data_IF_137936440487
#
_entry.id   IF_137936440487
#
_cell.length_a   1.000
_cell.length_b   1.000
_cell.length_c   1.000
_cell.angle_alpha   90.00
_cell.angle_beta   90.00
_cell.angle_gamma   90.00
#
_symmetry.space_group_name_H-M   'P 1'
#
loop_
_entity.id
_entity.type
_entity.pdbx_description
1 polymer ?
#
# COMPACT_ATOMS: atom_id res chain seq x y z
N UNK A 1 -21.52 -3.75 11.43
CA UNK A 1 -21.04 -4.82 11.16
C UNK A 1 -22.01 -6.05 11.54
N UNK A 2 -22.41 -6.13 12.72
CA UNK A 2 -23.88 -7.03 13.12
C UNK A 2 -24.91 -7.34 11.77
N UNK A 3 -25.44 -6.20 11.16
CA UNK A 3 -25.98 -6.35 10.11
C UNK A 3 -25.50 -6.82 8.75
N UNK A 4 -23.69 -6.71 8.67
CA UNK A 4 -23.48 -7.74 7.80
C UNK A 4 -23.60 -8.99 8.01
N UNK A 5 -22.84 -9.33 9.49
CA UNK A 5 -22.76 -10.59 9.51
C UNK A 5 -24.41 -11.15 9.72
N UNK A 6 -25.35 -10.82 9.65
CA UNK A 6 -26.65 -11.38 9.59
C UNK A 6 -27.02 -11.50 8.43
N UNK A 7 -26.72 -10.44 7.36
CA UNK A 7 -26.86 -10.69 5.38
C UNK A 7 -26.24 -11.73 5.55
N UNK A 8 -24.61 -11.79 5.80
CA UNK A 8 -24.26 -13.32 5.42
C UNK A 8 -24.27 -14.62 6.14
N UNK A 9 -24.47 -14.81 6.48
CA UNK A 9 -25.07 -15.57 7.92
C UNK A 9 -26.49 -16.34 7.16
N UNK A 10 -27.49 -15.00 6.70
CA UNK A 10 -28.27 -15.74 5.93
C UNK A 10 -28.99 -16.04 4.58
N UNK A 11 -27.62 -15.46 3.66
CA UNK A 11 -27.03 -15.75 2.35
C UNK A 11 -26.75 -17.14 1.80
N UNK A 12 -27.07 -17.03 0.11
CA UNK A 12 -26.27 -18.17 0.23
C UNK A 12 -24.55 -18.64 -0.22
N UNK A 13 -24.08 -17.44 0.32
CA UNK A 13 -22.68 -17.47 0.83
C UNK A 13 -22.00 -18.71 1.10
N UNK A 14 -20.88 -19.23 0.59
CA UNK A 14 -20.18 -20.44 1.39
C UNK A 14 -18.77 -19.98 1.74
N UNK A 15 -18.36 -18.74 1.79
CA UNK A 15 -16.82 -18.41 2.11
C UNK A 15 -17.60 -16.86 1.96
N UNK A 16 -16.59 -16.14 3.11
CA UNK A 16 -16.24 -14.62 3.10
C UNK A 16 -14.67 -14.52 2.74
N UNK A 17 -14.09 -13.55 2.13
CA UNK A 17 -13.06 -13.14 1.63
C UNK A 17 -12.96 -11.69 2.40
N UNK A 18 -11.91 -11.66 3.27
CA UNK A 18 -11.98 -10.22 4.11
C UNK A 18 -10.55 -9.57 3.35
N UNK A 19 -10.63 -8.64 2.96
CA UNK A 19 -8.92 -7.94 2.88
C UNK A 19 -8.80 -6.92 3.57
N UNK A 20 -7.73 -7.08 4.06
CA UNK A 20 -7.70 -6.81 5.82
C UNK A 20 -6.51 -5.53 5.17
N UNK A 21 -6.49 -4.33 5.71
CA UNK A 21 -6.02 -3.53 5.73
C UNK A 21 -6.29 -2.41 7.56
N UNK A 22 -4.95 -2.14 8.45
CA UNK A 22 -5.38 -1.26 9.41
C UNK A 22 -6.48 0.15 9.73
N UNK A 23 -6.58 0.45 8.71
CA UNK A 23 -6.59 2.09 8.40
C UNK A 23 -8.67 1.56 8.07
N UNK A 24 -8.83 0.85 7.34
CA UNK A 24 -10.00 0.99 6.65
C UNK A 24 -11.66 0.53 7.39
N UNK A 25 -11.46 -0.65 8.29
CA UNK A 25 -12.81 -0.79 9.18
C UNK A 25 -13.24 0.07 10.44
N UNK A 26 -12.65 1.25 10.57
CA UNK A 26 -13.01 2.49 11.74
C UNK A 26 -12.28 1.42 13.28
N UNK A 27 -12.68 2.25 14.26
CA UNK A 27 -12.16 1.29 15.36
C UNK A 27 -10.80 1.88 15.61
N UNK A 28 -9.98 1.84 16.83
CA UNK A 28 -8.76 1.58 17.52
C UNK A 28 -8.00 0.39 16.01
N UNK A 29 -6.52 1.01 15.14
CA UNK A 29 -6.43 -0.41 14.32
C UNK A 29 -6.96 -0.86 13.87
N UNK A 30 -8.38 -0.48 12.89
CA UNK A 30 -9.45 -0.81 12.39
C UNK A 30 -10.63 -1.77 12.77
N UNK A 31 -10.10 -2.13 14.49
CA UNK A 31 -10.73 -3.38 15.40
C UNK A 31 -12.64 -3.75 14.82
N UNK A 32 -13.09 -2.66 14.10
CA UNK A 32 -14.59 -2.56 14.41
C UNK A 32 -14.53 -3.40 13.44
N UNK A 33 -13.49 -4.34 12.84
CA UNK A 33 -13.98 -5.57 11.66
C UNK A 33 -14.61 -7.16 12.28
N UNK A 34 -13.43 -7.16 13.70
CA UNK A 34 -13.55 -8.04 14.50
C UNK A 34 -15.34 -8.23 15.11
N UNK A 35 -15.99 -7.09 15.14
CA UNK A 35 -17.38 -7.44 15.30
C UNK A 35 -18.20 -9.12 14.52
N UNK A 36 -17.82 -8.27 13.48
CA UNK A 36 -18.25 -8.78 12.00
C UNK A 36 -17.99 -10.38 12.23
N UNK A 37 -16.69 -10.82 12.63
CA UNK A 37 -15.78 -11.61 12.24
C UNK A 37 -16.11 -12.74 13.37
N UNK A 38 -16.49 -11.92 14.60
CA UNK A 38 -17.55 -12.75 15.53
C UNK A 38 -18.50 -13.62 15.48
N UNK A 39 -19.44 -13.10 14.79
CA UNK A 39 -20.52 -13.29 14.33
C UNK A 39 -20.98 -13.93 13.37
N UNK A 40 -19.68 -14.33 12.30
CA UNK A 40 -20.03 -14.89 11.03
C UNK A 40 -19.81 -16.46 11.23
N UNK A 41 -20.96 -17.04 10.67
CA UNK A 41 -21.10 -18.60 10.76
C UNK A 41 -20.26 -19.56 9.64
N UNK A 42 -20.09 -18.64 8.59
CA UNK A 42 -19.55 -19.22 7.52
C UNK A 42 -17.98 -18.79 7.28
N UNK A 43 -17.35 -19.69 6.35
CA UNK A 43 -15.51 -19.62 6.94
C UNK A 43 -15.07 -18.43 6.26
N UNK A 44 -14.15 -18.28 6.82
CA UNK A 44 -13.76 -16.59 6.27
C UNK A 44 -12.19 -16.89 5.96
N UNK A 45 -11.54 -16.37 4.69
CA UNK A 45 -10.37 -16.73 3.79
C UNK A 45 -9.83 -14.56 4.12
N UNK A 46 -8.89 -14.27 5.19
CA UNK A 46 -8.53 -13.03 5.15
C UNK A 46 -6.94 -12.76 4.35
N UNK A 47 -7.38 -11.90 3.32
CA UNK A 47 -5.82 -11.65 2.88
C UNK A 47 -5.34 -10.43 3.60
N UNK A 48 -3.63 -10.68 4.45
CA UNK A 48 -3.26 -9.53 4.94
C UNK A 48 -2.51 -8.40 4.16
N UNK A 49 -3.14 -7.29 4.12
CA UNK A 49 -2.20 -6.35 2.96
C UNK A 49 -0.92 -5.61 3.92
N UNK A 50 -1.20 -5.85 5.48
CA UNK A 50 -0.14 -5.14 5.92
C UNK A 50 -0.06 -5.87 7.39
N UNK A 51 1.40 -6.64 7.10
CA UNK A 51 1.99 -7.27 8.91
C UNK A 51 3.13 -6.75 9.21
N UNK A 52 2.75 -5.79 10.85
CA UNK A 52 3.86 -4.94 11.29
C UNK A 52 5.00 -6.15 11.99
N UNK A 53 5.79 -5.84 12.04
CA UNK A 53 7.11 -6.70 12.82
C UNK A 53 6.72 -5.62 14.36
N UNK A 54 6.66 -4.55 14.17
CA UNK A 54 6.90 -3.39 15.68
C UNK A 54 5.41 -2.93 15.13
N UNK A 55 4.29 -3.89 15.97
CA UNK A 55 3.06 -3.49 16.02
C UNK A 55 2.72 -3.01 17.21
N UNK A 56 2.20 -1.43 17.33
CA UNK A 56 1.33 -1.08 18.87
C UNK A 56 0.56 -2.41 19.40
N UNK A 57 0.28 -2.52 20.70
CA UNK A 57 -0.82 -3.34 21.29
C UNK A 57 -1.91 -3.46 20.49
N UNK A 58 -2.51 -2.37 20.21
CA UNK A 58 -4.00 -2.78 19.49
C UNK A 58 -3.60 -3.47 18.11
N UNK A 59 -2.49 -3.08 17.22
CA UNK A 59 -2.51 -3.89 15.83
C UNK A 59 -2.10 -5.34 16.28
N UNK A 60 -1.43 -5.49 17.17
CA UNK A 60 -1.06 -7.05 17.85
C UNK A 60 -2.29 -7.40 17.79
N UNK A 61 -3.12 -7.21 19.05
CA UNK A 61 -4.60 -7.76 19.27
C UNK A 61 -5.36 -7.91 18.30
N UNK A 62 -5.40 -7.19 17.35
CA UNK A 62 -6.82 -6.70 16.21
C UNK A 62 -6.10 -7.88 15.07
N UNK A 63 -4.77 -7.92 14.59
CA UNK A 63 -4.49 -8.91 14.21
C UNK A 63 -4.25 -10.52 14.87
N UNK A 64 -4.25 -10.59 15.87
CA UNK A 64 -4.29 -11.89 16.72
C UNK A 64 -5.22 -12.50 16.50
N UNK A 65 -6.92 -11.32 17.00
CA UNK A 65 -8.07 -11.95 16.67
C UNK A 65 -9.08 -11.98 14.96
N UNK A 66 -7.89 -11.49 14.34
CA UNK A 66 -8.51 -11.56 12.65
C UNK A 66 -7.88 -12.88 12.48
N UNK A 67 -6.45 -13.73 13.10
CA UNK A 67 -5.89 -14.84 12.40
C UNK A 67 -7.11 -15.54 13.49
N UNK A 68 -7.30 -15.78 14.12
CA UNK A 68 -8.18 -16.64 15.30
C UNK A 68 -9.69 -17.00 14.28
N UNK A 69 -9.93 -15.59 14.10
CA UNK A 69 -11.55 -16.00 13.63
C UNK A 69 -11.19 -16.53 11.98
N UNK A 70 -10.19 -16.49 11.28
CA UNK A 70 -9.98 -16.90 9.92
C UNK A 70 -10.01 -18.07 9.97
N UNK A 71 -10.51 -18.68 8.91
CA UNK A 71 -9.96 -20.16 7.98
C UNK A 71 -9.15 -20.25 7.96
N UNK A 72 -8.40 -19.27 6.77
CA UNK A 72 -7.24 -19.22 6.25
C UNK A 72 -6.70 -17.79 6.29
N UNK A 73 -5.20 -17.31 6.31
CA UNK A 73 -4.91 -16.40 6.02
C UNK A 73 -4.06 -15.95 4.72
N UNK A 74 -4.14 -14.83 3.88
CA UNK A 74 -3.31 -15.19 2.97
C UNK A 74 -1.99 -13.91 3.02
N UNK A 75 -1.03 -14.69 2.42
CA UNK A 75 -0.08 -13.06 2.65
C UNK A 75 0.67 -13.14 1.17
N UNK A 76 1.04 -12.27 0.69
CA UNK A 76 1.87 -11.73 -0.31
C UNK A 76 3.21 -12.26 -0.61
N UNK A 77 3.63 -12.71 0.19
CA UNK A 77 5.51 -12.94 0.40
C UNK A 77 5.80 -13.99 1.21
N UNK A 78 6.72 -14.43 0.74
CA UNK A 78 7.55 -15.07 2.18
C UNK A 78 7.69 -14.52 3.58
N UNK A 79 8.25 -13.14 3.41
CA UNK A 79 8.29 -12.60 4.43
C UNK A 79 7.12 -12.27 5.47
N UNK A 80 5.70 -12.15 4.18
CA UNK A 80 4.68 -12.07 5.76
C UNK A 80 4.54 -13.23 6.28
N UNK A 81 4.40 -14.17 5.93
CA UNK A 81 4.63 -15.58 5.95
C UNK A 81 5.45 -15.81 7.11
N UNK A 82 7.06 -15.94 7.11
CA UNK A 82 7.80 -15.52 8.70
C UNK A 82 7.11 -15.02 9.52
N UNK A 83 6.70 -13.47 9.81
CA UNK A 83 6.50 -12.54 10.19
C UNK A 83 5.09 -12.82 11.23
N UNK A 84 4.48 -13.51 10.34
CA UNK A 84 3.03 -14.32 11.10
C UNK A 84 3.17 -15.56 12.24
N UNK A 85 4.58 -16.42 11.70
CA UNK A 85 4.82 -17.38 12.68
C UNK A 85 5.39 -16.96 14.02
N UNK A 86 6.32 -15.64 13.64
CA UNK A 86 7.62 -15.42 14.73
C UNK A 86 6.81 -14.35 15.53
N UNK A 87 6.16 -13.55 14.70
CA UNK A 87 5.51 -12.44 15.57
C UNK A 87 3.94 -12.67 16.14
N UNK A 88 3.15 -13.37 15.42
CA UNK A 88 2.00 -13.59 15.92
C UNK A 88 1.72 -14.87 16.07
N UNK A 89 2.40 -16.08 16.43
CA UNK A 89 2.69 -17.20 16.56
C UNK A 89 1.24 -17.79 15.48
N UNK A 90 1.05 -17.51 14.39
CA UNK A 90 0.19 -17.73 13.80
C UNK A 90 0.36 -19.53 13.36
N UNK A 91 -0.34 -20.19 13.48
CA UNK A 91 -0.10 -22.08 13.05
C UNK A 91 0.60 -21.68 11.80
N UNK A 92 1.33 -22.71 10.96
CA UNK A 92 1.98 -22.88 9.53
C UNK A 92 0.74 -23.25 8.64
N UNK A 93 0.37 -24.27 8.97
CA UNK A 93 -1.37 -24.49 8.40
C UNK A 93 -2.17 -23.61 8.02
N UNK A 94 -2.21 -22.55 8.33
CA UNK A 94 -3.65 -21.77 8.50
C UNK A 94 -3.25 -20.67 6.98
N UNK A 95 -1.71 -20.19 7.18
CA UNK A 95 -1.12 -19.38 6.09
C UNK A 95 -0.84 -19.73 4.97
N UNK A 96 -1.39 -19.45 3.89
CA UNK A 96 -0.92 -19.29 2.13
C UNK A 96 -0.31 -18.20 1.78
N UNK A 97 0.54 -18.36 1.20
CA UNK A 97 1.64 -17.61 0.12
C UNK A 97 0.87 -17.60 -1.13
N UNK A 98 -0.19 -16.42 -1.45
CA UNK A 98 -0.47 -16.04 -3.05
C UNK A 98 -0.21 -14.78 -3.32
N UNK A 99 0.86 -14.74 -3.78
CA UNK A 99 1.73 -13.40 -4.83
C UNK A 99 1.13 -12.91 -5.32
N UNK A 100 0.66 -11.04 -5.62
CA UNK A 100 -0.26 -10.37 -6.33
C UNK A 100 0.18 -11.03 -7.78
N UNK A 101 -1.45 -10.96 -8.09
CA UNK A 101 -1.35 -11.18 -9.44
C UNK A 101 -0.83 -9.85 -10.37
N UNK A 102 -0.61 -10.06 -11.61
CA UNK A 102 -0.96 -8.55 -12.60
C UNK A 102 -1.24 -9.08 -14.08
N UNK A 103 -2.24 -8.05 -14.54
CA UNK A 103 -2.09 -8.29 -15.56
C UNK A 103 -1.12 -8.49 -16.74
N UNK A 104 -1.21 -9.81 -17.40
CA UNK A 104 -0.35 -10.13 -18.66
C UNK A 104 -0.36 -9.31 -20.05
N UNK A 105 0.53 -8.22 -19.95
CA UNK A 105 0.00 -7.05 -21.12
C UNK A 105 0.97 -6.87 -21.61
N UNK A 106 0.99 -7.06 -23.12
CA UNK A 106 1.68 -6.97 -24.32
C UNK A 106 2.66 -5.53 -23.93
N UNK A 107 4.20 -6.10 -24.29
CA UNK A 107 5.14 -4.83 -23.97
C UNK A 107 4.94 -3.87 -24.89
N UNK A 108 4.60 -2.47 -25.02
CA UNK A 108 4.22 -1.75 -25.58
C UNK A 108 5.34 -0.22 -25.46
N UNK A 109 5.68 -0.14 -26.42
CA UNK A 109 7.17 1.14 -26.10
C UNK A 109 6.80 2.21 -25.14
N UNK A 110 7.11 2.53 -24.72
CA UNK A 110 6.87 3.44 -23.19
C UNK A 110 7.47 4.92 -24.24
N UNK A 111 7.60 5.23 -25.31
CA UNK A 111 7.70 6.29 -26.20
C UNK A 111 5.82 6.39 -26.31
N UNK A 112 5.44 5.35 -26.55
CA UNK A 112 3.52 5.68 -27.13
C UNK A 112 2.85 6.03 -26.02
N UNK A 113 3.55 6.23 -24.76
CA UNK A 113 2.78 7.36 -23.64
C UNK A 113 3.49 8.61 -23.38
N UNK A 114 4.83 8.68 -23.90
CA UNK A 114 5.55 9.50 -23.02
C UNK A 114 5.10 11.28 -23.53
N UNK A 115 4.32 10.61 -24.73
CA UNK A 115 3.96 12.03 -25.49
C UNK A 115 2.95 12.76 -24.73
N UNK A 116 2.39 12.25 -23.95
CA UNK A 116 1.07 12.38 -23.35
C UNK A 116 1.46 13.34 -22.15
N UNK A 117 2.33 13.04 -21.55
CA UNK A 117 3.42 13.78 -20.65
C UNK A 117 4.39 14.28 -20.81
N UNK A 118 4.29 14.67 -22.02
CA UNK A 118 5.36 15.92 -22.41
C UNK A 118 6.92 15.50 -22.02
N UNK A 119 7.30 14.02 -21.84
CA UNK A 119 8.42 13.78 -21.61
C UNK A 119 9.13 12.42 -22.85
N UNK A 120 8.23 12.70 -24.16
CA UNK A 120 9.03 12.19 -25.47
C UNK A 120 10.70 12.43 -24.93
N UNK A 121 10.86 11.17 -25.81
CA UNK A 121 12.73 11.55 -25.83
C UNK A 121 13.26 11.41 -24.69
N UNK A 122 12.35 11.23 -23.24
CA UNK A 122 13.28 11.50 -22.57
C UNK A 122 13.65 10.35 -21.70
N UNK A 123 14.42 10.32 -20.73
CA UNK A 123 14.78 8.98 -19.68
C UNK A 123 13.74 9.34 -18.33
N UNK A 124 12.63 8.34 -18.04
CA UNK A 124 11.39 8.65 -17.09
C UNK A 124 12.46 8.04 -16.15
N UNK A 125 12.38 8.38 -15.08
CA UNK A 125 12.45 7.58 -13.35
C UNK A 125 11.12 8.03 -12.89
N UNK A 126 10.00 7.03 -12.09
CA UNK A 126 8.47 7.47 -12.16
C UNK A 126 8.22 6.93 -10.42
N UNK A 127 7.86 7.66 -10.13
CA UNK A 127 6.82 7.41 -8.37
C UNK A 127 5.80 7.71 -8.89
N UNK A 128 4.97 6.73 -9.00
CA UNK A 128 3.05 6.74 -8.77
C UNK A 128 2.55 6.51 -7.52
N UNK A 129 1.52 7.01 -7.53
CA UNK A 129 0.64 6.94 -5.71
C UNK A 129 0.42 7.93 -4.95
N UNK A 130 0.11 7.94 -3.75
CA UNK A 130 -0.23 8.83 -2.80
C UNK A 130 1.00 9.51 -2.15
N UNK A 131 1.05 10.69 -2.40
CA UNK A 131 2.30 11.08 -1.84
C UNK A 131 2.71 11.00 -0.14
N UNK A 132 3.60 10.61 0.43
CA UNK A 132 3.97 10.65 1.80
C UNK A 132 5.16 10.24 1.83
N UNK A 133 5.71 10.94 3.14
CA UNK A 133 7.50 10.24 3.21
C UNK A 133 7.64 8.72 2.99
N UNK A 134 6.63 8.08 3.39
CA UNK A 134 7.05 6.71 3.23
C UNK A 134 7.32 6.33 2.32
N UNK A 135 6.99 7.01 0.78
CA UNK A 135 7.57 6.75 -0.73
C UNK A 135 9.35 7.21 -1.00
N UNK A 136 9.68 7.76 -0.30
CA UNK A 136 11.14 8.15 -0.21
C UNK A 136 11.43 9.20 -1.45
N UNK A 137 10.85 10.26 -1.71
CA UNK A 137 10.77 11.06 -3.14
C UNK A 137 11.87 11.94 -2.96
N UNK A 138 12.46 12.81 -1.71
CA UNK A 138 13.24 13.40 -1.41
C UNK A 138 14.65 12.75 -1.73
N UNK A 139 14.74 11.18 -1.39
CA UNK A 139 15.96 10.37 -1.60
C UNK A 139 16.27 10.48 -3.22
N UNK A 140 15.18 10.70 -3.99
CA UNK A 140 15.66 10.67 -5.76
C UNK A 140 15.63 12.05 -5.65
N UNK A 141 15.28 13.36 -5.27
CA UNK A 141 15.46 14.64 -5.54
C UNK A 141 17.05 14.80 -5.37
N UNK A 142 17.27 14.31 -3.91
CA UNK A 142 18.90 14.42 -3.87
C UNK A 142 20.04 13.79 -4.49
N UNK A 143 19.82 12.79 -4.92
CA UNK A 143 20.24 11.96 -6.30
C UNK A 143 20.28 12.49 -7.50
N UNK A 144 19.49 13.48 -7.85
CA UNK A 144 18.95 14.28 -9.17
C UNK A 144 20.45 14.87 -9.58
N UNK A 145 20.87 15.81 -8.67
CA UNK A 145 22.15 16.84 -8.94
C UNK A 145 23.46 15.74 -9.99
N UNK A 146 23.79 14.66 -9.68
CA UNK A 146 24.46 13.96 -10.09
C UNK A 146 24.47 12.87 -11.04
N UNK A 147 23.03 12.40 -10.97
CA UNK A 147 22.50 11.30 -11.63
C UNK A 147 22.23 12.56 -13.21
N UNK A 148 21.74 13.11 -13.17
CA UNK A 148 21.38 14.56 -14.12
C UNK A 148 22.69 15.29 -15.34
N UNK A 149 23.73 14.97 -14.92
CA UNK A 149 25.24 15.11 -15.51
C UNK A 149 25.57 13.85 -16.19
N UNK A 150 25.13 12.75 -15.79
CA UNK A 150 25.66 11.84 -16.54
C UNK A 150 24.41 11.65 -17.78
N UNK A 151 23.27 11.89 -17.31
CA UNK A 151 22.22 11.48 -18.10
C UNK A 151 20.97 13.02 -18.18
N UNK A 152 21.55 14.20 -19.32
CA UNK A 152 21.00 15.36 -19.24
C UNK A 152 19.84 15.24 -19.55
N UNK A 153 19.10 14.17 -20.25
CA UNK A 153 18.00 14.09 -20.66
C UNK A 153 16.85 13.47 -19.13
N UNK A 154 17.50 12.74 -18.20
CA UNK A 154 16.85 12.16 -17.53
C UNK A 154 15.29 13.16 -16.71
N UNK A 155 14.13 12.75 -16.45
CA UNK A 155 13.37 13.95 -15.72
C UNK A 155 12.69 12.53 -15.12
N UNK A 156 12.39 13.08 -13.64
CA UNK A 156 11.97 12.56 -12.48
C UNK A 156 10.07 12.97 -12.40
N UNK A 157 9.16 11.89 -12.54
CA UNK A 157 8.08 12.08 -12.87
C UNK A 157 6.84 11.86 -11.71
N UNK A 158 6.44 13.01 -10.50
CA UNK A 158 5.78 12.48 -9.68
C UNK A 158 4.42 12.35 -9.49
N UNK A 159 3.94 11.34 -9.80
CA UNK A 159 2.55 11.59 -10.25
C UNK A 159 1.69 10.49 -9.31
N UNK A 160 0.89 11.85 -8.10
CA UNK A 160 -0.26 11.53 -7.56
C UNK A 160 -0.45 12.42 -6.98
N UNK A 161 -1.37 12.27 -5.79
CA UNK A 161 -2.08 13.19 -5.54
C UNK A 161 -1.57 13.48 -3.29
N UNK A 162 -1.23 14.57 -3.00
CA UNK A 162 -1.07 14.23 -1.01
C UNK A 162 -1.45 12.89 -0.82
N UNK A 163 -1.46 12.15 0.44
CA UNK A 163 -2.04 11.30 0.86
C UNK A 163 -3.16 11.72 1.68
N UNK A 164 -4.70 11.39 1.80
CA UNK A 164 -5.56 11.99 2.32
C UNK A 164 -5.44 12.28 3.80
N UNK A 165 -4.80 11.63 4.55
CA UNK A 165 -4.30 11.31 6.21
C UNK A 165 -3.60 12.89 6.01
N UNK A 166 -2.78 12.84 5.51
CA UNK A 166 -1.34 14.04 5.47
C UNK A 166 -2.24 15.28 5.15
N UNK A 167 -2.68 15.39 3.84
CA UNK A 167 -3.66 16.47 3.48
C UNK A 167 -4.97 17.00 4.17
N UNK A 168 -5.51 16.44 5.20
CA UNK A 168 -5.96 16.60 6.35
C UNK A 168 -5.50 17.60 6.90
N UNK A 169 -4.46 16.85 7.93
CA UNK A 169 -3.65 17.50 8.89
C UNK A 169 -2.86 18.54 8.63
N UNK A 170 -1.93 18.26 7.46
CA UNK A 170 -0.91 19.14 6.90
C UNK A 170 -1.01 19.56 5.43
N UNK A 171 -2.10 19.49 4.70
CA UNK A 171 -2.35 20.22 3.89
C UNK A 171 -1.27 19.63 2.85
N UNK A 172 -0.44 20.44 2.18
CA UNK A 172 -0.25 20.70 0.85
C UNK A 172 1.04 20.39 1.27
N UNK A 173 1.94 20.80 2.43
CA UNK A 173 3.31 20.98 2.97
C UNK A 173 3.93 19.89 2.53
N UNK A 174 3.77 18.49 2.52
CA UNK A 174 4.74 17.39 2.01
C UNK A 174 5.30 18.00 0.97
N UNK A 175 4.10 18.10 -0.57
CA UNK A 175 4.14 18.10 -1.66
C UNK A 175 5.52 19.55 -2.02
N UNK A 176 4.74 20.65 -1.19
CA UNK A 176 5.66 22.02 -1.24
C UNK A 176 7.34 21.71 -0.69
N UNK A 177 7.43 21.05 -0.06
CA UNK A 177 8.49 20.73 0.54
C UNK A 177 9.37 19.95 -0.55
N UNK A 178 9.05 18.80 -1.40
CA UNK A 178 9.67 18.17 -2.37
C UNK A 178 9.75 19.44 -3.58
N UNK A 179 8.56 20.48 -3.90
CA UNK A 179 8.85 21.14 -4.54
C UNK A 179 10.23 22.20 -4.16
N UNK A 180 10.33 22.68 -3.55
CA UNK A 180 11.18 23.84 -2.68
C UNK A 180 12.98 22.77 -2.94
N UNK A 181 12.95 21.65 -2.36
CA UNK A 181 14.02 20.70 -2.66
C UNK A 181 14.65 20.41 -3.96
N UNK A 182 13.58 20.48 -4.89
CA UNK A 182 13.98 20.44 -6.50
C UNK A 182 14.84 21.55 -6.28
N UNK A 183 13.98 23.23 -5.98
CA UNK A 183 14.33 24.08 -6.30
C UNK A 183 15.87 24.54 -5.67
N UNK A 184 16.03 24.26 -4.28
CA UNK A 184 17.37 24.33 -4.03
C UNK A 184 18.69 23.43 -4.42
N UNK A 185 18.21 22.19 -5.27
CA UNK A 185 19.25 21.80 -5.13
C UNK A 185 19.25 21.79 -7.01
N UNK A 186 18.62 22.76 -7.57
CA UNK A 186 18.58 23.60 -9.34
C UNK A 186 18.41 22.24 -10.14
N UNK A 187 17.54 21.79 -9.70
CA UNK A 187 16.77 20.40 -10.84
C UNK A 187 15.31 20.24 -10.77
N UNK A 188 14.78 21.51 -10.43
CA UNK A 188 13.41 22.03 -11.17
C UNK A 188 12.82 21.49 -12.73
N UNK A 189 13.67 21.74 -13.60
CA UNK A 189 13.80 21.63 -14.61
C UNK A 189 13.77 19.85 -14.65
N UNK A 190 13.98 18.87 -14.01
CA UNK A 190 14.08 17.42 -14.05
C UNK A 190 13.02 17.37 -12.99
N UNK A 191 12.37 17.51 -12.84
CA UNK A 191 11.13 17.11 -11.71
C UNK A 191 9.99 17.72 -12.16
N UNK A 192 9.17 16.72 -12.35
CA UNK A 192 7.71 16.91 -13.21
C UNK A 192 6.41 16.21 -11.40
N UNK A 193 5.69 17.37 -11.26
CA UNK A 193 4.83 16.66 -10.31
C UNK A 193 3.29 16.91 -10.52
#
# INVERSE_FOLDING_TARGET
YQRAADFLNFSDMEVVCLQHEYGIFGGPAGGHIVALLRDLRIPVVTTLHTILETASPDQRQILQEIARFSSRLVVMTERGHRMLREFYQVPEEKIDIIPHGIPDMPFIDPNFYKDQFGVEGKKVVLTFGLLSPNKGIEHVIHALPQVVKTFPVLVYVVLGATHPSLRREHGETYRLSLERLADELKVTKHVIF
#
